data_IF_204488058679
#
_entry.id   IF_204488058679
#
_cell.length_a   1.000
_cell.length_b   1.000
_cell.length_c   1.000
_cell.angle_alpha   90.00
_cell.angle_beta   90.00
_cell.angle_gamma   90.00
#
_symmetry.space_group_name_H-M   'P 1'
#
loop_
_entity.id
_entity.type
_entity.pdbx_description
1 polymer ?
#
# COMPACT_ATOMS: atom_id res chain seq x y z
N UNK A 1 -3.06 8.08 15.56
CA UNK A 1 -3.89 7.49 14.32
C UNK A 1 -2.79 7.85 13.02
N UNK A 2 -2.45 7.19 12.24
CA UNK A 2 -1.63 7.30 11.37
C UNK A 2 -2.31 7.85 9.71
N UNK A 3 -2.25 8.81 9.35
CA UNK A 3 -2.48 8.72 8.44
C UNK A 3 -1.94 9.30 6.84
N UNK A 4 -2.20 8.54 5.65
CA UNK A 4 -1.13 8.25 4.20
C UNK A 4 -1.61 9.72 3.79
N UNK A 5 -0.57 10.21 3.51
CA UNK A 5 -0.53 11.69 2.50
C UNK A 5 -0.50 11.52 0.94
N UNK A 6 -1.65 11.76 0.45
CA UNK A 6 -1.38 11.34 -1.02
C UNK A 6 -1.47 12.87 -2.08
N UNK A 7 -0.50 12.69 -3.43
CA UNK A 7 -0.94 13.56 -4.36
C UNK A 7 -2.16 13.04 -4.97
N UNK A 8 -2.41 13.77 -5.94
CA UNK A 8 -3.88 13.71 -7.30
C UNK A 8 -3.44 12.26 -7.93
N UNK A 9 -2.16 12.05 -8.00
CA UNK A 9 -1.26 10.89 -8.95
C UNK A 9 -1.72 9.43 -8.00
N UNK A 10 -2.03 9.21 -6.38
CA UNK A 10 -2.06 8.59 -5.53
C UNK A 10 -0.06 8.13 -4.47
N UNK A 11 0.43 9.28 -5.44
CA UNK A 11 1.51 9.10 -4.60
C UNK A 11 1.75 9.79 -3.33
N UNK A 12 2.56 9.17 -2.29
CA UNK A 12 2.99 9.22 -1.09
C UNK A 12 3.72 10.11 -1.06
N UNK A 13 3.25 11.59 -0.48
CA UNK A 13 4.14 12.72 -0.61
C UNK A 13 5.06 12.47 0.92
N UNK A 14 4.62 11.48 1.63
CA UNK A 14 5.90 11.79 3.21
C UNK A 14 7.13 11.38 2.58
N UNK A 15 7.82 12.34 3.01
CA UNK A 15 9.40 12.12 3.47
C UNK A 15 9.69 11.19 4.24
N UNK A 16 10.42 9.62 3.96
CA UNK A 16 10.77 8.86 4.87
C UNK A 16 12.14 8.98 5.66
N UNK A 17 12.43 9.12 6.80
CA UNK A 17 13.99 10.06 7.13
C UNK A 17 14.47 10.75 6.76
N UNK A 18 15.72 11.16 6.70
CA UNK A 18 16.71 12.39 6.52
C UNK A 18 17.46 12.68 5.20
N UNK A 19 17.97 13.42 4.64
CA UNK A 19 19.67 13.09 3.85
C UNK A 19 20.77 12.41 3.89
N UNK A 20 20.90 11.92 5.29
CA UNK A 20 21.84 11.29 5.79
C UNK A 20 21.43 9.48 6.40
N UNK A 21 19.76 9.54 6.67
CA UNK A 21 19.22 8.46 6.88
C UNK A 21 18.60 8.72 6.24
N UNK A 22 18.34 7.84 4.72
CA UNK A 22 17.03 7.71 4.08
C UNK A 22 15.98 6.50 3.98
N UNK A 23 15.99 6.17 5.30
CA UNK A 23 14.86 5.56 5.66
C UNK A 23 14.14 5.77 7.11
N UNK A 24 13.52 4.84 7.45
CA UNK A 24 12.58 5.18 8.46
C UNK A 24 11.76 3.77 8.69
N UNK A 25 11.67 3.65 10.19
CA UNK A 25 10.93 2.23 10.92
C UNK A 25 9.74 2.99 11.69
N UNK A 26 8.61 2.31 11.06
CA UNK A 26 7.56 2.47 11.79
C UNK A 26 7.36 1.00 12.69
N UNK A 27 6.48 1.27 13.64
CA UNK A 27 5.93 0.23 14.98
C UNK A 27 4.90 0.70 14.76
N UNK A 28 3.65 -0.77 14.44
CA UNK A 28 2.36 -0.65 14.58
C UNK A 28 1.98 -1.09 13.40
N UNK A 29 0.74 -1.71 13.72
CA UNK A 29 -0.06 -2.57 12.75
C UNK A 29 -1.03 -1.78 11.53
N UNK A 30 -1.31 -2.06 10.81
CA UNK A 30 -2.16 -1.58 9.81
C UNK A 30 -4.01 -0.94 10.66
N UNK A 31 -3.66 -1.59 10.88
CA UNK A 31 -5.01 -1.76 12.25
C UNK A 31 -4.90 -0.02 13.14
N UNK A 32 -3.76 0.32 13.36
CA UNK A 32 -3.74 1.66 14.13
C UNK A 32 -4.33 3.03 12.54
N UNK A 33 -4.29 2.44 11.28
CA UNK A 33 -4.93 3.28 10.41
C UNK A 33 -6.77 3.36 10.41
N UNK A 34 -7.11 4.89 10.72
CA UNK A 34 -8.53 4.69 10.84
C UNK A 34 -9.34 4.06 10.16
N UNK A 35 -8.92 3.30 9.57
CA UNK A 35 -9.78 2.08 8.74
C UNK A 35 -9.77 0.42 8.97
N UNK A 36 -8.48 0.27 9.35
CA UNK A 36 -7.93 -0.89 9.21
C UNK A 36 -7.27 -1.59 7.83
N UNK A 37 -6.97 -0.39 7.16
CA UNK A 37 -6.70 -0.72 5.69
C UNK A 37 -5.40 0.63 5.35
N UNK A 38 -4.76 0.42 5.04
CA UNK A 38 -3.74 1.21 3.85
C UNK A 38 -4.09 1.29 2.82
N UNK A 39 -4.63 2.58 1.89
CA UNK A 39 -5.54 2.63 0.83
C UNK A 39 -4.53 2.44 -0.36
N UNK A 40 -4.55 2.25 -1.52
CA UNK A 40 -4.17 2.06 -2.60
C UNK A 40 -2.89 3.45 -2.62
N UNK A 41 -1.27 3.32 -2.94
CA UNK A 41 -0.53 4.60 -2.93
C UNK A 41 0.91 3.65 -3.71
N UNK A 42 1.09 4.76 -3.69
CA UNK A 42 2.94 4.18 -4.13
C UNK A 42 3.76 5.12 -3.92
N UNK A 43 5.01 4.93 -3.66
CA UNK A 43 6.67 5.77 -3.59
C UNK A 43 7.75 5.18 -4.05
N UNK A 44 8.28 6.40 -4.06
CA UNK A 44 10.05 6.09 -4.91
C UNK A 44 10.80 5.12 -3.88
N UNK A 45 10.14 4.96 -2.33
CA UNK A 45 11.11 3.56 -1.72
C UNK A 45 10.42 2.96 -1.75
N UNK A 46 11.71 1.69 -1.74
CA UNK A 46 11.73 0.41 -0.92
C UNK A 46 10.89 -0.05 0.34
N UNK A 47 10.11 -0.82 0.60
CA UNK A 47 9.08 -1.05 1.59
C UNK A 47 9.28 -2.55 2.78
N UNK A 48 9.78 -2.75 3.08
CA UNK A 48 9.30 -4.18 3.67
C UNK A 48 8.75 -4.12 5.31
N UNK A 49 7.50 -4.44 5.17
CA UNK A 49 6.95 -4.83 6.00
C UNK A 49 6.79 -6.15 6.68
N UNK A 50 6.70 -6.38 8.37
CA UNK A 50 7.32 -7.75 8.59
C UNK A 50 6.57 -7.52 10.03
N UNK A 51 5.28 -8.67 10.16
CA UNK A 51 4.15 -8.82 10.84
C UNK A 51 4.41 -9.91 12.22
N UNK A 52 4.17 -8.22 13.39
CA UNK A 52 5.01 -9.41 14.64
C UNK A 52 3.53 -9.99 15.63
N UNK A 53 2.23 -9.62 15.18
CA UNK A 53 1.13 -10.56 15.45
C UNK A 53 -0.10 -10.46 14.45
N UNK A 54 -0.85 -11.57 14.70
CA UNK A 54 -2.27 -11.61 13.50
C UNK A 54 -1.95 -11.59 11.95
N UNK A 55 -3.04 -11.57 11.47
CA UNK A 55 -3.01 -11.59 9.57
C UNK A 55 -2.79 -9.79 8.80
N UNK A 56 -1.56 -10.05 7.74
CA UNK A 56 -1.61 -8.71 6.95
C UNK A 56 -1.86 -9.39 5.56
N UNK A 57 -2.70 -8.53 4.71
CA UNK A 57 -3.21 -8.75 3.55
C UNK A 57 -2.72 -7.66 2.78
N UNK A 58 -1.36 -8.48 1.86
CA UNK A 58 -0.94 -6.86 1.17
C UNK A 58 -1.64 -7.19 -0.79
N UNK A 59 -1.86 -6.42 -1.08
CA UNK A 59 -2.21 -6.59 -2.57
C UNK A 59 -1.01 -5.48 -3.31
N UNK A 60 -0.17 -5.88 -4.17
CA UNK A 60 0.76 -4.85 -4.99
C UNK A 60 0.85 -5.65 -6.37
N UNK A 61 0.54 -4.19 -6.89
CA UNK A 61 -0.17 -5.02 -8.47
C UNK A 61 -1.04 -5.42 -8.62
N UNK A 62 -1.29 -6.56 -9.14
CA UNK A 62 -2.21 -7.59 -9.46
C UNK A 62 -2.16 -8.64 -8.47
N UNK A 63 -1.59 -9.05 -7.49
CA UNK A 63 -1.10 -10.15 -6.73
C UNK A 63 -1.67 -9.70 -5.14
N UNK A 64 -2.16 -10.81 -4.76
CA UNK A 64 -2.57 -10.59 -3.01
C UNK A 64 -1.01 -11.68 -2.74
N UNK A 65 -0.93 -11.09 -1.29
CA UNK A 65 -0.28 -11.71 -0.61
C UNK A 65 -1.20 -11.84 0.92
N UNK A 66 -1.08 -13.07 1.59
CA UNK A 66 -1.68 -13.24 3.19
C UNK A 66 -0.43 -13.30 3.73
N UNK A 67 -0.05 -12.19 4.45
CA UNK A 67 1.13 -12.53 5.68
C UNK A 67 0.60 -13.25 7.45
N UNK A 68 1.53 -14.08 7.76
CA UNK A 68 1.18 -14.37 8.97
C UNK A 68 2.18 -13.60 9.61
N UNK A 69 2.13 -14.18 11.09
CA UNK A 69 3.13 -13.88 12.25
C UNK A 69 4.61 -14.27 11.85
N UNK A 70 5.71 -13.60 11.98
CA UNK A 70 7.10 -14.38 11.86
C UNK A 70 7.13 -13.93 9.65
N UNK A 71 6.02 -13.65 9.18
CA UNK A 71 6.34 -12.95 8.01
C UNK A 71 6.91 -11.73 7.45
N UNK A 72 7.13 -11.70 6.39
CA UNK A 72 6.95 -10.21 5.77
C UNK A 72 6.97 -10.20 4.26
N UNK A 73 6.80 -8.74 3.88
CA UNK A 73 6.91 -8.72 2.49
C UNK A 73 7.61 -8.09 2.23
N UNK A 74 8.86 -7.58 0.77
CA UNK A 74 9.58 -6.71 0.64
C UNK A 74 8.47 -6.04 -0.66
N UNK A 75 8.43 -4.94 -1.03
CA UNK A 75 7.91 -4.16 -1.82
C UNK A 75 8.57 -3.33 -2.47
N UNK A 76 8.76 -3.76 -3.74
CA UNK A 76 9.71 -2.79 -5.04
C UNK A 76 9.45 -1.27 -4.30
N UNK A 77 10.32 -0.58 -5.27
CA UNK A 77 9.63 1.03 -5.33
C UNK A 77 9.00 1.38 -6.69
N UNK A 78 8.22 2.16 -6.67
CA UNK A 78 7.19 2.94 -7.50
C UNK A 78 5.93 1.47 -7.29
N UNK A 79 6.16 0.46 -6.70
CA UNK A 79 4.76 -0.21 -6.71
C UNK A 79 3.42 0.42 -6.60
N UNK A 80 2.27 0.04 -6.92
CA UNK A 80 0.99 0.29 -6.35
C UNK A 80 0.66 -1.01 -5.72
N UNK A 81 0.51 -0.30 -4.57
CA UNK A 81 0.42 -1.44 -3.45
C UNK A 81 -0.63 -0.56 -2.01
N UNK A 82 -1.42 -2.02 -1.39
CA UNK A 82 -2.23 -1.59 -0.44
C UNK A 82 -2.45 -2.81 0.56
N UNK A 83 -2.20 -2.02 1.77
CA UNK A 83 -2.55 -3.02 3.09
C UNK A 83 -3.87 -3.03 3.66
N UNK A 84 -4.03 -4.34 4.24
CA UNK A 84 -5.30 -4.41 5.00
C UNK A 84 -5.21 -5.24 5.95
N UNK A 85 -6.35 -5.83 7.00
CA UNK A 85 -6.13 -6.67 7.98
C UNK A 85 -7.68 -6.30 8.63
N UNK A 86 -8.50 -8.10 8.90
CA UNK A 86 -9.54 -8.40 9.54
C UNK A 86 -9.35 -8.34 11.23
N UNK A 87 -8.37 -8.72 11.29
CA UNK A 87 -8.03 -8.45 13.04
C UNK A 87 -7.61 -7.07 13.42
N UNK A 88 -8.19 -7.04 14.37
CA UNK A 88 -8.17 -5.77 15.31
C UNK A 88 -6.58 -5.07 16.04
N UNK A 89 -6.03 -6.14 16.38
CA UNK A 89 -4.82 -6.63 17.82
C UNK A 89 -3.47 -6.68 16.31
N UNK A 90 -4.15 -6.53 14.82
CA UNK A 90 -2.84 -7.15 14.18
C UNK A 90 -1.65 -5.97 14.09
N UNK A 91 -0.62 -6.22 14.02
CA UNK A 91 0.88 -5.73 14.29
C UNK A 91 2.00 -6.00 13.55
N UNK A 92 2.50 -5.08 13.26
CA UNK A 92 3.91 -4.54 11.91
C UNK A 92 4.52 -3.78 12.67
N UNK A 93 5.87 -4.49 11.69
CA UNK A 93 7.22 -3.25 11.34
C UNK A 93 7.27 -3.01 9.88
N UNK A 94 7.04 -1.45 9.96
CA UNK A 94 7.78 -1.47 8.51
C UNK A 94 8.70 -0.86 8.72
N UNK A 95 9.84 -1.24 7.63
CA UNK A 95 11.02 -0.18 7.22
C UNK A 95 10.88 0.29 5.73
N UNK A 96 10.90 1.87 5.83
CA UNK A 96 10.65 2.18 3.93
C UNK A 96 11.86 3.39 3.96
N UNK A 97 12.74 2.69 2.88
CA UNK A 97 14.11 3.15 2.57
C UNK A 97 14.27 3.63 0.85
N UNK A 98 15.15 4.48 1.03
CA UNK A 98 15.35 5.11 -0.70
C UNK A 98 16.69 4.00 -1.18
N UNK A 99 16.43 4.22 -2.67
CA UNK A 99 17.78 4.13 -3.35
C UNK A 99 18.65 4.73 -3.31
N UNK A 100 18.60 5.99 -2.37
CA UNK A 100 19.58 6.79 -2.28
C UNK A 100 20.39 6.83 -0.83
N UNK A 101 19.85 5.48 0.20
CA UNK A 101 20.73 5.15 1.24
C UNK A 101 22.15 4.40 0.69
N UNK A 102 21.94 3.72 -0.75
CA UNK A 102 22.91 3.35 -1.01
C UNK A 102 23.88 3.66 -2.24
N UNK A 103 23.10 5.07 -2.72
CA UNK A 103 24.15 6.10 -3.52
C UNK A 103 23.46 6.91 -3.46
N UNK A 104 23.45 8.45 -2.94
CA UNK A 104 23.20 9.69 -3.62
C UNK A 104 23.39 10.29 -4.93
N UNK A 105 24.48 9.87 -5.47
CA UNK A 105 24.65 10.39 -6.83
C UNK A 105 23.66 9.01 -7.93
N UNK A 106 22.46 9.56 -7.79
CA UNK A 106 21.30 8.55 -8.94
C UNK A 106 22.28 8.71 -10.36
N UNK A 107 23.00 9.21 -10.95
CA UNK A 107 23.66 9.47 -12.40
C UNK A 107 24.50 8.23 -12.41
N UNK A 108 25.11 7.94 -11.22
CA UNK A 108 26.80 6.86 -11.17
C UNK A 108 26.10 5.55 -12.44
N UNK A 109 27.04 4.38 -12.64
CA UNK A 109 26.95 3.31 -13.10
C UNK A 109 26.35 2.20 -11.87
N UNK A 110 26.79 2.68 -10.73
CA UNK A 110 26.75 1.85 -9.74
C UNK A 110 25.17 2.29 -9.38
N UNK A 111 24.54 3.41 -9.46
CA UNK A 111 23.32 3.85 -8.95
C UNK A 111 22.55 2.82 -10.33
N UNK A 112 22.75 2.92 -11.28
CA UNK A 112 21.86 1.85 -12.30
C UNK A 112 22.05 1.10 -12.12
N UNK A 113 23.09 0.47 -11.74
CA UNK A 113 23.81 -1.64 -11.68
C UNK A 113 22.25 -1.72 -10.45
N UNK A 114 22.66 -1.21 -9.73
CA UNK A 114 22.70 -2.06 -8.35
C UNK A 114 21.31 -1.06 -7.72
N UNK A 115 20.85 -0.03 -8.35
CA UNK A 115 19.19 0.11 -7.52
C UNK A 115 17.88 0.08 -8.95
N UNK A 116 18.77 0.91 -10.11
CA UNK A 116 17.79 1.73 -10.96
C UNK A 116 17.23 0.27 -11.92
N UNK A 117 18.00 -0.60 -11.90
CA UNK A 117 17.73 -1.95 -12.94
C UNK A 117 17.06 -2.73 -12.11
N UNK A 118 17.04 -3.01 -10.46
CA UNK A 118 15.82 -3.63 -9.66
C UNK A 118 14.96 -2.72 -9.57
N UNK A 119 14.59 -1.52 -9.60
CA UNK A 119 13.58 -1.05 -9.26
C UNK A 119 12.74 -0.65 -10.54
N UNK A 120 13.31 -1.18 -12.23
CA UNK A 120 12.83 -0.84 -13.66
C UNK A 120 12.42 -2.44 -13.03
N UNK A 121 12.99 -3.42 -12.83
CA UNK A 121 12.24 -4.76 -13.03
C UNK A 121 11.23 -5.46 -12.75
N UNK A 122 11.01 -6.65 -13.01
CA UNK A 122 9.63 -6.90 -13.23
C UNK A 122 8.90 -7.48 -11.72
N UNK A 123 10.05 -8.05 -10.39
CA UNK A 123 10.32 -7.57 -9.39
C UNK A 123 9.14 -6.62 -8.66
N UNK A 124 7.95 -7.22 -8.21
CA UNK A 124 6.70 -6.28 -7.50
C UNK A 124 7.41 -6.14 -6.42
N UNK A 125 7.22 -7.61 -5.45
CA UNK A 125 7.41 -7.68 -4.16
C UNK A 125 7.65 -9.21 -3.79
N UNK A 126 8.23 -9.52 -2.78
CA UNK A 126 8.57 -10.88 -2.33
C UNK A 126 8.49 -11.04 -0.88
N UNK A 127 7.39 -12.43 -0.76
CA UNK A 127 7.28 -12.70 0.39
C UNK A 127 8.65 -13.54 1.00
N UNK A 128 9.49 -12.88 2.44
CA UNK A 128 9.68 -13.45 3.05
C UNK A 128 9.33 -14.42 4.00
N UNK A 129 9.36 -16.08 3.64
CA UNK A 129 9.40 -16.69 5.19
C UNK A 129 10.19 -17.19 5.92
N UNK A 130 9.90 -17.87 7.03
CA UNK A 130 10.86 -18.27 8.22
C UNK A 130 11.04 -19.78 7.63
N UNK A 131 10.80 -20.14 6.79
CA UNK A 131 10.78 -21.61 6.43
C UNK A 131 11.54 -22.03 5.15
N UNK A 132 12.13 -20.69 4.58
CA UNK A 132 13.36 -20.89 3.84
C UNK A 132 14.71 -20.41 3.93
N UNK A 133 15.83 -20.80 4.15
CA UNK A 133 16.94 -20.45 4.47
C UNK A 133 17.08 -19.17 4.41
N UNK A 134 17.56 -18.70 3.35
CA UNK A 134 18.05 -17.16 2.84
C UNK A 134 17.17 -16.35 3.59
N UNK A 135 16.05 -16.49 3.75
CA UNK A 135 14.65 -15.43 3.94
C UNK A 135 14.61 -15.37 5.42
N UNK A 136 15.01 -16.67 6.25
CA UNK A 136 14.85 -16.74 7.56
C UNK A 136 16.70 -16.16 7.71
N UNK A 137 17.72 -15.70 7.39
CA UNK A 137 18.37 -14.91 7.28
C UNK A 137 18.13 -13.48 7.13
N UNK A 138 17.31 -13.09 6.40
CA UNK A 138 16.51 -11.66 6.29
C UNK A 138 15.68 -11.57 7.58
N UNK A 139 15.15 -12.25 7.66
CA UNK A 139 13.75 -11.78 8.83
C UNK A 139 14.90 -12.08 9.86
N UNK A 140 15.85 -12.40 10.44
CA UNK A 140 16.80 -12.55 11.26
C UNK A 140 17.58 -11.03 11.57
N UNK A 141 17.97 -10.74 10.39
CA UNK A 141 18.30 -9.17 10.29
C UNK A 141 17.72 -8.57 10.18
N UNK A 142 16.02 -8.11 9.92
CA UNK A 142 15.03 -7.06 10.44
C UNK A 142 14.83 -7.06 11.72
N UNK A 143 14.88 -8.43 12.29
CA UNK A 143 14.64 -8.04 13.82
C UNK A 143 15.82 -7.21 14.45
N UNK A 144 17.16 -7.61 14.59
CA UNK A 144 18.41 -6.81 14.73
C UNK A 144 17.99 -5.34 14.33
N UNK A 145 17.51 -4.88 13.19
CA UNK A 145 17.40 -3.14 12.63
C UNK A 145 16.22 -2.74 13.46
N UNK A 146 15.64 -3.49 13.59
CA UNK A 146 14.35 -2.87 14.35
C UNK A 146 14.83 -2.69 15.98
N UNK A 147 15.65 -3.55 16.68
CA UNK A 147 15.97 -3.16 17.98
C UNK A 147 17.21 -2.37 18.15
N UNK A 148 18.12 -1.93 16.77
CA UNK A 148 19.01 -1.01 16.60
C UNK A 148 18.43 0.24 16.40
N UNK A 149 17.13 0.55 15.77
CA UNK A 149 16.60 1.08 15.33
C UNK A 149 15.74 1.94 16.31
N UNK A 150 15.49 1.19 17.47
CA UNK A 150 14.68 1.70 19.13
C UNK A 150 15.60 2.07 19.94
N UNK A 151 17.19 1.78 19.86
CA UNK A 151 18.22 2.21 20.59
C UNK A 151 18.37 4.00 20.68
N UNK A 152 17.94 4.30 19.17
CA UNK A 152 17.92 5.77 18.53
C UNK A 152 19.35 6.70 18.56
N UNK A 153 20.62 5.74 19.23
CA UNK A 153 21.76 6.12 19.04
C UNK A 153 22.51 6.58 17.54
N UNK A 154 23.01 7.37 17.49
CA UNK A 154 24.19 7.37 15.98
C UNK A 154 23.93 6.06 15.47
N UNK A 155 25.29 5.44 16.50
CA UNK A 155 25.59 3.96 16.53
C UNK A 155 24.82 3.13 15.92
N UNK A 156 23.80 3.21 16.61
CA UNK A 156 22.57 2.18 16.09
C UNK A 156 21.97 2.45 14.79
N UNK A 157 21.80 3.84 14.40
CA UNK A 157 21.19 3.84 13.28
C UNK A 157 22.41 3.87 11.98
N UNK A 158 23.39 4.01 12.47
CA UNK A 158 24.67 3.28 11.41
C UNK A 158 24.56 1.42 10.97
N UNK A 159 24.42 0.88 12.25
CA UNK A 159 23.94 -0.51 12.18
C UNK A 159 22.66 -1.04 11.46
N UNK A 160 22.00 -0.07 12.04
CA UNK A 160 20.59 -0.42 11.04
C UNK A 160 20.73 0.07 9.64
N UNK A 161 21.52 1.09 9.07
CA UNK A 161 21.94 1.48 7.70
C UNK A 161 22.76 -0.20 7.24
N UNK A 162 23.45 -0.75 8.02
CA UNK A 162 24.10 -1.81 7.37
C UNK A 162 23.53 -3.11 7.57
N UNK A 163 22.59 -3.11 7.93
CA UNK A 163 21.18 -4.26 8.01
C UNK A 163 20.32 -4.05 6.92
N UNK A 164 20.17 -3.02 6.19
CA UNK A 164 19.40 -2.78 5.37
C UNK A 164 20.24 -3.03 3.81
N UNK A 165 21.36 -2.78 4.06
CA UNK A 165 22.25 -2.86 2.77
C UNK A 165 22.35 -4.99 2.69
N UNK A 166 22.75 -5.23 3.28
CA UNK A 166 22.64 -6.79 3.73
C UNK A 166 21.21 -7.07 2.86
N UNK A 167 20.41 -6.69 3.50
CA UNK A 167 18.87 -7.40 3.36
C UNK A 167 18.58 -7.10 1.63
N UNK A 168 19.37 -6.01 1.50
CA UNK A 168 19.00 -5.62 -0.06
C UNK A 168 19.45 -6.95 -0.94
N UNK A 169 20.82 -6.54 -0.57
CA UNK A 169 22.04 -7.65 -1.55
C UNK A 169 21.48 -8.59 -1.80
N UNK A 170 21.39 -9.70 -0.96
CA UNK A 170 20.55 -10.56 -0.62
C UNK A 170 19.21 -11.33 -1.31
N UNK A 171 18.55 -9.76 -1.57
CA UNK A 171 16.83 -10.18 -2.28
C UNK A 171 17.47 -9.97 -3.17
N UNK A 172 18.30 -9.02 -3.60
CA UNK A 172 18.51 -8.39 -5.47
C UNK A 172 19.01 -10.30 -5.66
N UNK A 173 20.25 -10.31 -4.68
CA UNK A 173 21.02 -11.65 -5.34
C UNK A 173 19.90 -13.11 -5.57
N UNK A 174 19.07 -12.91 -4.80
CA UNK A 174 17.79 -14.53 -5.05
C UNK A 174 16.70 -14.10 -6.06
N UNK A 175 16.65 -12.40 -6.32
CA UNK A 175 15.50 -13.14 -7.08
C UNK A 175 16.37 -11.97 -8.31
N UNK A 176 17.39 -11.59 -8.82
CA UNK A 176 17.82 -10.78 -10.15
C UNK A 176 17.85 -12.07 -11.29
N UNK A 177 18.32 -13.45 -11.02
CA UNK A 177 18.24 -14.04 -12.19
C UNK A 177 17.30 -14.30 -12.97
N UNK A 178 15.66 -14.19 -12.39
CA UNK A 178 14.66 -14.43 -13.29
C UNK A 178 14.00 -13.01 -14.14
N UNK A 179 14.78 -11.85 -13.48
CA UNK A 179 14.07 -10.33 -13.93
C UNK A 179 14.73 -10.18 -15.25
N UNK A 180 13.38 -9.67 -16.20
CA UNK A 180 13.79 -8.32 -17.63
C UNK A 180 12.90 -7.86 -17.00
N UNK A 181 13.86 -6.26 -17.43
CA UNK A 181 12.93 -5.07 -17.13
C UNK A 181 11.88 -5.13 -18.75
N UNK A 182 10.75 -5.12 -18.23
CA UNK A 182 9.54 -4.82 -19.30
C UNK A 182 9.20 -3.84 -19.54
N UNK A 183 9.32 -2.74 -20.55
CA UNK A 183 9.25 -1.42 -21.16
C UNK A 183 7.01 -1.72 -20.73
N UNK A 184 6.86 -3.05 -21.06
CA UNK A 184 5.02 -2.82 -20.80
C UNK A 184 4.47 -3.10 -19.53
N UNK A 185 5.64 -3.60 -18.65
CA UNK A 185 4.64 -3.50 -17.00
C UNK A 185 4.84 -2.05 -16.61
N UNK A 186 6.00 -0.89 -16.69
CA UNK A 186 5.54 -0.09 -16.81
C UNK A 186 4.62 1.11 -17.16
N UNK A 187 3.73 0.61 -18.76
CA UNK A 187 3.06 1.14 -19.23
C UNK A 187 1.85 0.79 -18.57
N UNK A 188 1.64 -0.46 -18.34
CA UNK A 188 0.23 -1.18 -17.49
C UNK A 188 0.45 -0.12 -15.98
N UNK A 189 1.53 -0.18 -15.16
CA UNK A 189 1.06 0.45 -14.33
C UNK A 189 0.98 2.00 -14.18
N UNK A 190 1.32 2.59 -15.23
CA UNK A 190 1.01 3.94 -15.73
C UNK A 190 -0.30 3.81 -15.71
N UNK A 191 -0.78 3.57 -16.52
CA UNK A 191 -2.27 3.33 -16.85
C UNK A 191 -3.14 3.09 -15.73
N UNK A 192 -3.01 2.10 -14.86
CA UNK A 192 -3.27 1.75 -13.48
C UNK A 192 -3.36 3.21 -12.57
N UNK A 193 -2.49 3.14 -12.07
CA UNK A 193 -2.37 4.69 -11.70
C UNK A 193 -3.37 6.21 -12.14
N UNK A 194 -3.15 6.37 -13.72
CA UNK A 194 -4.40 7.33 -14.06
C UNK A 194 -5.50 7.24 -13.87
N UNK A 195 -6.04 5.75 -14.09
CA UNK A 195 -7.72 5.54 -13.39
C UNK A 195 -7.86 5.36 -12.11
N UNK A 196 -7.15 5.56 -11.13
CA UNK A 196 -6.95 4.75 -9.59
C UNK A 196 -7.38 6.23 -9.45
N UNK A 197 -6.18 7.02 -9.52
CA UNK A 197 -6.31 8.27 -9.31
C UNK A 197 -7.61 9.41 -9.72
N UNK A 198 -7.90 9.08 -10.86
CA UNK A 198 -9.05 9.51 -11.67
C UNK A 198 -10.37 9.56 -10.76
N UNK A 199 -10.45 7.84 -10.36
CA UNK A 199 -11.70 7.48 -9.05
C UNK A 199 -11.58 8.07 -7.87
N UNK A 200 -9.94 8.19 -7.59
CA UNK A 200 -9.99 8.69 -6.34
C UNK A 200 -10.62 10.54 -6.11
N UNK A 201 -10.08 11.21 -7.48
CA UNK A 201 -10.75 12.60 -7.52
C UNK A 201 -12.44 12.94 -7.99
N UNK A 202 -12.43 11.85 -8.25
CA UNK A 202 -14.22 12.00 -9.27
C UNK A 202 -15.20 10.76 -8.43
N UNK A 203 -14.53 10.59 -7.61
CA UNK A 203 -15.76 9.11 -6.80
C UNK A 203 -17.00 9.23 -6.56
N UNK A 204 -17.36 11.16 -6.08
CA UNK A 204 -18.22 11.84 -5.62
C UNK A 204 -19.28 12.12 -6.78
N UNK A 205 -18.69 11.93 -8.14
CA UNK A 205 -19.40 12.16 -9.16
C UNK A 205 -19.91 11.02 -10.21
N UNK A 206 -20.59 11.14 -11.25
CA UNK A 206 -21.14 9.93 -11.77
C UNK A 206 -19.42 9.65 -12.58
N UNK A 207 -19.42 8.47 -12.79
CA UNK A 207 -17.80 8.18 -13.43
C UNK A 207 -18.48 6.84 -14.40
N UNK A 208 -18.38 7.26 -15.52
CA UNK A 208 -18.89 6.50 -16.54
C UNK A 208 -17.47 5.84 -17.25
N UNK A 209 -17.86 4.06 -17.90
CA UNK A 209 -16.70 3.31 -18.67
C UNK A 209 -15.97 4.15 -19.35
N UNK A 210 -16.88 5.08 -19.96
CA UNK A 210 -16.32 5.55 -21.70
C UNK A 210 -15.19 6.61 -20.98
N UNK A 211 -15.70 7.69 -19.59
CA UNK A 211 -14.58 8.25 -19.53
C UNK A 211 -13.17 8.10 -18.99
N UNK A 212 -13.14 6.54 -18.54
CA UNK A 212 -11.66 5.63 -17.60
C UNK A 212 -11.63 5.15 -19.14
N UNK A 213 -11.82 4.62 -20.00
CA UNK A 213 -11.62 4.20 -21.27
C UNK A 213 -10.71 5.20 -21.88
N UNK A 214 -11.60 6.80 -22.15
CA UNK A 214 -10.70 7.19 -22.74
C UNK A 214 -9.25 7.98 -22.34
N UNK A 215 -9.52 8.15 -20.64
CA UNK A 215 -8.08 8.42 -19.99
C UNK A 215 -6.47 7.54 -20.36
N UNK A 216 -6.95 6.31 -20.89
CA UNK A 216 -5.61 5.50 -21.10
C UNK A 216 -5.68 4.98 -22.63
N UNK A 217 -6.86 5.42 -23.39
CA UNK A 217 -6.25 5.27 -24.99
C UNK A 217 -7.01 3.88 -25.31
N UNK A 218 -8.09 3.18 -24.60
CA UNK A 218 -8.61 2.09 -24.87
C UNK A 218 -9.77 2.59 -25.34
N UNK A 219 -10.69 1.17 -25.85
CA UNK A 219 -11.94 0.86 -25.71
C UNK A 219 -12.71 0.58 -24.52
N UNK A 220 -13.96 1.19 -24.51
CA UNK A 220 -14.42 0.51 -22.81
C UNK A 220 -14.27 -0.99 -22.49
N UNK A 221 -14.40 -1.74 -23.12
CA UNK A 221 -14.55 -3.30 -23.39
C UNK A 221 -12.89 -3.63 -22.91
N UNK A 222 -12.47 -2.88 -23.82
CA UNK A 222 -10.44 -3.15 -23.39
C UNK A 222 -10.19 -2.75 -21.99
N UNK A 223 -10.89 -1.40 -21.67
CA UNK A 223 -10.52 -0.77 -20.10
C UNK A 223 -10.97 -1.67 -19.33
N UNK A 224 -12.33 -1.76 -19.00
CA UNK A 224 -12.34 -2.97 -18.73
C UNK A 224 -12.65 -4.34 -17.98
N UNK A 225 -11.67 -4.67 -18.94
CA UNK A 225 -10.94 -6.04 -19.42
C UNK A 225 -9.69 -6.42 -18.52
N UNK A 226 -8.68 -4.82 -19.16
CA UNK A 226 -7.44 -4.33 -18.30
C UNK A 226 -7.72 -4.53 -17.20
N UNK A 227 -8.70 -3.63 -16.16
CA UNK A 227 -8.96 -3.08 -14.58
C UNK A 227 -9.11 -4.60 -14.03
N UNK A 228 -10.17 -5.28 -14.79
CA UNK A 228 -10.43 -6.44 -14.06
C UNK A 228 -9.30 -7.60 -14.10
N UNK A 229 -7.98 -7.58 -14.93
CA UNK A 229 -7.10 -8.61 -14.86
C UNK A 229 -6.33 -7.62 -13.80
N UNK A 230 -6.25 -5.95 -13.80
CA UNK A 230 -5.13 -5.45 -12.65
C UNK A 230 -5.91 -5.64 -10.81
N UNK A 231 -7.02 -5.40 -10.84
CA UNK A 231 -7.63 -5.14 -9.87
C UNK A 231 -8.73 -6.51 -9.13
N UNK A 232 -8.66 -7.49 -10.34
CA UNK A 232 -9.36 -8.84 -9.98
C UNK A 232 -11.17 -8.11 -9.53
N UNK A 233 -11.23 -7.12 -10.02
CA UNK A 233 -12.97 -6.61 -9.93
C UNK A 233 -13.10 -5.91 -10.73
N UNK A 234 -14.25 -5.39 -11.21
CA UNK A 234 -14.71 -4.81 -12.07
C UNK A 234 -14.43 -3.00 -11.71
N UNK A 235 -14.05 -1.99 -12.83
CA UNK A 235 -14.01 -0.44 -12.07
C UNK A 235 -15.29 0.11 -11.04
N UNK A 236 -16.14 -0.55 -11.62
CA UNK A 236 -17.69 0.09 -11.16
C UNK A 236 -17.59 -1.17 -9.42
N UNK A 237 -17.52 -1.85 -9.29
CA UNK A 237 -17.70 -2.62 -8.35
C UNK A 237 -16.02 -1.71 -7.24
N UNK A 238 -15.12 -1.41 -8.05
CA UNK A 238 -13.66 -0.69 -7.24
C UNK A 238 -14.67 0.53 -6.81
N UNK A 239 -15.20 1.29 -7.32
CA UNK A 239 -15.81 2.44 -7.33
C UNK A 239 -16.80 2.91 -5.93
N UNK A 240 -17.89 1.88 -5.98
CA UNK A 240 -18.87 1.36 -5.05
C UNK A 240 -17.87 1.12 -3.54
N UNK A 241 -16.83 0.40 -4.13
CA UNK A 241 -16.15 0.33 -2.57
C UNK A 241 -15.18 0.75 -2.16
N UNK A 242 -14.59 1.94 -2.92
CA UNK A 242 -14.18 2.77 -2.61
C UNK A 242 -14.90 4.19 -2.18
N UNK A 243 -16.41 4.17 -2.27
CA UNK A 243 -17.06 5.07 -1.97
C UNK A 243 -17.44 4.83 -0.37
N UNK A 244 -17.92 3.62 -0.39
CA UNK A 244 -18.38 3.16 1.36
C UNK A 244 -16.95 3.19 2.33
N UNK A 245 -15.56 3.12 1.33
CA UNK A 245 -14.01 3.37 2.40
C UNK A 245 -14.49 4.94 2.78
N UNK A 246 -14.27 5.88 1.59
CA UNK A 246 -14.86 6.85 2.06
C UNK A 246 -15.38 7.46 2.77
N UNK A 247 -17.24 6.87 2.84
CA UNK A 247 -17.84 6.96 3.61
C UNK A 247 -17.61 6.80 5.22
N UNK A 248 -16.54 5.54 5.39
CA UNK A 248 -16.58 5.33 6.95
C UNK A 248 -15.87 6.56 7.48
N UNK A 249 -15.00 7.60 6.96
CA UNK A 249 -14.50 8.75 7.22
C UNK A 249 -15.43 9.65 8.00
N UNK A 250 -16.62 10.18 7.42
CA UNK A 250 -17.81 10.71 7.47
C UNK A 250 -18.89 10.34 8.35
N UNK A 251 -18.30 9.23 8.52
CA UNK A 251 -19.24 8.36 9.32
C UNK A 251 -19.03 8.93 10.78
N UNK A 252 -17.67 8.41 11.05
CA UNK A 252 -16.76 9.13 12.29
C UNK A 252 -16.53 10.80 12.57
N UNK A 253 -16.04 11.31 11.83
CA UNK A 253 -15.31 12.35 11.91
C UNK A 253 -16.58 13.54 11.99
N UNK A 254 -18.26 13.27 11.42
CA UNK A 254 -18.73 14.28 11.36
C UNK A 254 -20.51 13.77 12.08
N UNK A 255 -21.32 14.80 12.50
CA UNK A 255 -22.68 14.80 12.59
C UNK A 255 -23.71 14.68 11.65
N UNK A 256 -23.31 14.83 10.32
CA UNK A 256 -24.05 14.44 9.57
C UNK A 256 -25.24 13.24 9.44
N UNK A 257 -25.87 13.62 8.99
CA UNK A 257 -27.14 12.05 9.02
C UNK A 257 -26.72 11.26 8.06
N UNK A 258 -27.25 10.14 8.30
CA UNK A 258 -26.56 8.90 7.15
C UNK A 258 -26.78 9.26 5.80
N UNK A 259 -28.32 9.74 5.53
CA UNK A 259 -28.24 10.06 4.29
C UNK A 259 -27.53 11.04 3.35
N UNK A 260 -27.43 12.14 3.98
CA UNK A 260 -25.79 13.49 3.82
C UNK A 260 -24.99 13.04 3.36
N UNK A 261 -24.38 11.69 4.09
CA UNK A 261 -22.78 11.36 3.97
C UNK A 261 -23.16 9.94 2.69
N UNK A 262 -24.21 9.14 2.61
CA UNK A 262 -24.30 8.63 1.13
C UNK A 262 -24.60 9.53 0.10
N UNK A 263 -24.93 10.16 -0.06
CA UNK A 263 -25.13 11.65 -1.36
C UNK A 263 -23.62 12.35 -1.09
N UNK A 264 -22.75 12.57 -0.17
CA UNK A 264 -22.00 13.28 -0.58
C UNK A 264 -20.78 12.12 -0.09
N UNK A 265 -20.99 10.64 -0.73
CA UNK A 265 -20.11 9.75 -0.82
C UNK A 265 -20.58 8.91 -2.39
N UNK A 266 -21.17 9.49 -3.19
CA UNK A 266 -21.85 9.80 -4.55
C UNK A 266 -22.33 8.42 -4.60
N UNK A 267 -23.37 8.14 -3.69
CA UNK A 267 -24.42 7.68 -3.78
C UNK A 267 -25.30 8.09 -4.26
N UNK A 268 -26.31 8.15 -5.05
CA UNK A 268 -28.03 8.49 -5.47
C UNK A 268 -28.98 7.80 -4.64
N UNK A 269 -29.13 7.05 -4.57
CA UNK A 269 -29.82 5.95 -3.56
C UNK A 269 -29.32 5.68 -2.26
N UNK A 270 -30.23 5.90 -1.15
CA UNK A 270 -29.99 5.21 0.07
C UNK A 270 -30.04 4.24 0.35
N UNK A 271 -30.80 3.35 -0.52
CA UNK A 271 -31.20 2.03 -0.21
C UNK A 271 -30.31 1.31 -0.72
N UNK A 272 -29.71 1.60 -1.79
CA UNK A 272 -28.46 1.17 -2.45
C UNK A 272 -27.64 0.90 -1.45
N UNK A 273 -27.13 2.47 -0.83
CA UNK A 273 -26.27 2.88 -0.28
C UNK A 273 -25.71 1.54 0.69
N UNK A 274 -26.91 1.56 1.58
CA UNK A 274 -27.32 0.93 2.63
C UNK A 274 -26.63 -0.56 2.83
N UNK A 275 -27.46 -0.99 1.31
CA UNK A 275 -27.44 -2.22 0.56
C UNK A 275 -25.68 -2.66 0.92
N UNK A 276 -24.58 -1.67 -0.65
CA UNK A 276 -23.55 -2.06 -0.34
C UNK A 276 -22.75 -1.80 0.99
N UNK A 277 -23.31 -0.93 1.84
CA UNK A 277 -22.64 -0.47 3.30
C UNK A 277 -22.51 -2.13 3.67
N UNK A 278 -23.62 -2.30 3.54
CA UNK A 278 -23.63 -3.98 4.75
C UNK A 278 -23.06 -5.38 4.06
N UNK A 279 -22.73 -5.27 2.47
CA UNK A 279 -22.20 -5.93 2.19
C UNK A 279 -20.17 -6.07 2.17
N UNK A 280 -19.79 -4.80 2.53
CA UNK A 280 -18.46 -4.57 2.43
C UNK A 280 -17.95 -4.90 3.64
N UNK A 281 -19.22 -4.21 4.85
CA UNK A 281 -18.32 -3.79 6.04
C UNK A 281 -19.12 -4.86 6.94
N UNK A 282 -20.15 -5.76 7.00
CA UNK A 282 -20.84 -6.28 7.23
C UNK A 282 -21.61 -6.16 8.97
N UNK A 283 -22.18 -4.83 8.81
CA UNK A 283 -22.94 -3.77 9.26
C UNK A 283 -23.74 -2.75 8.61
N UNK A 284 -24.75 -2.09 9.34
CA UNK A 284 -25.33 -0.83 8.94
C UNK A 284 -24.47 0.00 9.23
N UNK A 285 -24.57 1.15 8.29
CA UNK A 285 -23.64 2.75 8.82
C UNK A 285 -23.96 2.93 9.87
N UNK A 286 -25.20 3.01 10.36
CA UNK A 286 -25.68 3.46 11.83
C UNK A 286 -24.54 2.38 13.11
N UNK A 287 -24.73 1.10 12.73
CA UNK A 287 -23.89 0.03 13.79
C UNK A 287 -22.65 0.43 13.99
N UNK A 288 -21.99 0.98 12.65
CA UNK A 288 -20.41 1.18 12.37
C UNK A 288 -20.18 2.70 13.01
N UNK A 289 -21.29 3.75 12.66
CA UNK A 289 -20.90 4.73 13.65
C UNK A 289 -20.75 4.84 14.95
N UNK A 290 -22.19 3.86 15.82
CA UNK A 290 -22.08 3.56 17.08
C UNK A 290 -21.11 2.67 17.41
N UNK A 291 -20.49 2.10 17.51
CA UNK A 291 -19.14 1.05 17.41
C UNK A 291 -17.67 1.90 17.68
N UNK A 292 -17.87 3.03 16.95
CA UNK A 292 -16.54 3.48 16.61
C UNK A 292 -16.22 4.65 17.67
N UNK A 293 -17.74 5.41 17.74
CA UNK A 293 -18.02 6.08 18.82
C UNK A 293 -17.60 5.57 20.48
N UNK A 294 -18.27 4.34 20.30
CA UNK A 294 -18.01 3.23 21.53
C UNK A 294 -16.74 3.38 22.06
N UNK A 295 -16.30 2.94 20.88
CA UNK A 295 -14.71 2.56 21.31
C UNK A 295 -13.58 3.75 21.59
N UNK A 296 -14.02 5.02 21.27
CA UNK A 296 -13.39 6.03 21.52
C UNK A 296 -13.63 6.12 22.78
N UNK A 297 -14.94 6.38 23.30
CA UNK A 297 -15.04 7.15 24.57
C UNK A 297 -14.73 5.68 25.92
N UNK A 298 -14.03 4.98 25.51
CA UNK A 298 -13.73 3.82 26.22
C UNK A 298 -12.05 4.24 26.62
#
# INVERSE_FOLDING_TARGET
MFTLILDDTLKETTIHGNRDFPFEVYFGGVSLFAEGYLDWHWHDYFEINYVTSGKLHYLIENKEYVLKEGEAVFINAGRLHRGYTEEQDQMSHTVVFGGDLFCSDTSSEWYHTYVKNFVDSDINGVVLSPYIPWMKQILDKLKKLYEEYQKGSAMSRLFAKGYLCEIYAEIWKQTAHDSRPTAMDTEKMKRMRILLSYIAQNYMNPITLKDLASLIGLSETECSRFFNKQMKQTPFAYLVRYRIERSCELLVNSDKTISEIALQSGFNSFSYYSKCFRRIMHCTPLEYRQNIRDAIEK
#
